data_IF_137632620054
#
_entry.id   IF_137632620054
#
_cell.length_a   1.000
_cell.length_b   1.000
_cell.length_c   1.000
_cell.angle_alpha   90.00
_cell.angle_beta   90.00
_cell.angle_gamma   90.00
#
_symmetry.space_group_name_H-M   'P 1'
#
loop_
_entity.id
_entity.type
_entity.pdbx_description
1 polymer ?
#
# COMPACT_ATOMS: atom_id res chain seq x y z
N UNK A 1 -27.86 27.48 36.18
CA UNK A 1 -29.04 28.00 35.12
C UNK A 1 -28.28 28.35 33.84
N UNK A 2 -27.91 27.13 32.90
CA UNK A 2 -27.33 27.03 31.83
C UNK A 2 -28.73 27.17 30.37
N UNK A 3 -28.79 27.72 29.90
CA UNK A 3 -29.84 27.74 28.81
C UNK A 3 -29.12 26.64 27.78
N UNK A 4 -30.06 25.63 28.50
CA UNK A 4 -29.92 24.67 27.10
C UNK A 4 -31.25 24.65 26.19
N UNK A 5 -30.79 25.69 25.70
CA UNK A 5 -30.91 26.00 24.10
C UNK A 5 -30.63 24.80 22.77
N UNK A 6 -31.02 23.52 23.61
CA UNK A 6 -30.45 22.87 21.95
C UNK A 6 -31.81 23.40 20.63
N UNK A 7 -31.41 23.96 19.91
CA UNK A 7 -32.13 24.66 19.05
C UNK A 7 -32.25 23.46 18.24
N UNK A 8 -33.02 23.36 18.02
CA UNK A 8 -33.29 22.16 16.52
C UNK A 8 -32.75 22.46 15.63
N UNK A 9 -31.77 22.35 14.71
CA UNK A 9 -31.34 22.71 13.74
C UNK A 9 -32.58 21.96 12.49
N UNK A 10 -32.74 23.53 11.80
CA UNK A 10 -33.73 23.04 10.66
C UNK A 10 -33.19 22.30 10.12
N UNK A 11 -34.13 21.24 9.70
CA UNK A 11 -33.61 19.99 8.68
C UNK A 11 -33.08 20.06 7.68
N UNK A 12 -33.21 21.32 6.97
CA UNK A 12 -32.84 21.87 5.96
C UNK A 12 -31.31 22.27 6.05
N UNK A 13 -30.80 23.25 6.87
CA UNK A 13 -29.45 23.29 7.70
C UNK A 13 -28.70 22.17 7.78
N UNK A 14 -29.03 20.81 8.27
CA UNK A 14 -28.49 19.74 8.80
C UNK A 14 -28.32 19.31 7.33
N UNK A 15 -28.63 18.97 6.24
CA UNK A 15 -29.22 18.34 4.79
C UNK A 15 -27.32 19.55 4.23
N UNK A 16 -27.55 20.73 4.20
CA UNK A 16 -26.48 22.07 3.46
C UNK A 16 -24.88 21.11 4.46
N UNK A 17 -24.92 20.54 5.65
CA UNK A 17 -23.43 20.87 6.24
C UNK A 17 -22.89 19.23 5.50
N UNK A 18 -23.97 18.13 5.63
CA UNK A 18 -23.84 16.89 5.01
C UNK A 18 -23.14 17.17 3.69
N UNK A 19 -23.89 17.73 2.57
CA UNK A 19 -24.05 18.22 1.57
C UNK A 19 -22.57 18.76 1.36
N UNK A 20 -21.92 19.63 1.99
CA UNK A 20 -20.64 20.80 1.98
C UNK A 20 -19.49 19.41 2.29
N UNK A 21 -19.49 18.57 3.25
CA UNK A 21 -18.50 17.76 3.89
C UNK A 21 -18.60 17.00 2.83
N UNK A 22 -19.58 16.35 2.10
CA UNK A 22 -19.17 15.15 1.24
C UNK A 22 -18.81 16.22 -0.38
N UNK A 23 -19.09 17.42 -0.22
CA UNK A 23 -18.46 18.15 -1.45
C UNK A 23 -16.63 18.09 -1.42
N UNK A 24 -16.85 18.54 0.60
CA UNK A 24 -14.89 18.20 0.22
C UNK A 24 -14.14 16.87 0.17
N UNK A 25 -14.95 16.08 0.57
CA UNK A 25 -14.77 14.62 0.76
C UNK A 25 -14.15 14.23 -0.79
N UNK A 26 -15.06 14.40 -1.54
CA UNK A 26 -15.20 14.08 -2.60
C UNK A 26 -14.24 14.81 -3.81
N UNK A 27 -14.09 16.26 -3.65
CA UNK A 27 -12.56 17.04 -4.04
C UNK A 27 -11.05 16.60 -3.57
N UNK A 28 -11.20 16.29 -1.93
CA UNK A 28 -10.06 15.79 -2.00
C UNK A 28 -9.54 14.19 -2.24
N UNK A 29 -10.49 13.57 -2.08
CA UNK A 29 -10.01 12.18 -2.58
C UNK A 29 -9.91 12.41 -4.56
N UNK A 30 -10.71 13.02 -5.04
CA UNK A 30 -10.33 13.16 -6.05
C UNK A 30 -8.80 14.04 -6.86
N UNK A 31 -8.37 14.48 -5.69
CA UNK A 31 -7.00 15.05 -5.55
C UNK A 31 -5.36 13.62 -5.96
N UNK A 32 -6.34 12.58 -5.27
CA UNK A 32 -5.56 11.14 -5.20
C UNK A 32 -5.57 10.22 -6.45
N UNK A 33 -5.14 10.99 -7.70
CA UNK A 33 -5.35 10.13 -9.13
C UNK A 33 -4.91 9.42 -9.09
N UNK A 34 -4.04 8.49 -7.96
CA UNK A 34 -3.04 7.48 -8.34
C UNK A 34 -3.62 6.26 -7.78
N UNK A 35 -5.06 6.47 -7.33
CA UNK A 35 -5.63 5.26 -6.45
C UNK A 35 -6.99 4.74 -7.26
N UNK A 36 -7.16 3.98 -8.28
CA UNK A 36 -8.53 3.65 -8.15
C UNK A 36 -9.69 3.91 -7.33
N UNK A 37 -9.62 3.09 -6.36
CA UNK A 37 -10.21 3.34 -4.82
C UNK A 37 -10.73 4.76 -4.70
N UNK A 38 -9.39 5.79 -4.41
CA UNK A 38 -9.54 7.21 -4.40
C UNK A 38 -10.92 7.70 -5.41
N UNK A 39 -10.54 7.18 -6.24
CA UNK A 39 -11.47 7.85 -7.62
C UNK A 39 -12.75 7.82 -7.67
N UNK A 40 -12.99 6.28 -6.90
CA UNK A 40 -14.51 5.91 -6.95
C UNK A 40 -14.87 6.31 -5.93
N UNK A 41 -14.45 6.44 -4.73
CA UNK A 41 -14.61 7.27 -3.55
C UNK A 41 -15.44 8.83 -4.23
N UNK A 42 -14.07 9.61 -4.25
CA UNK A 42 -14.78 10.86 -4.86
C UNK A 42 -16.04 10.88 -5.74
N UNK A 43 -16.19 9.71 -6.92
CA UNK A 43 -17.19 9.80 -7.75
C UNK A 43 -18.69 9.61 -6.78
N UNK A 44 -18.69 8.70 -5.85
CA UNK A 44 -19.74 8.31 -4.80
C UNK A 44 -20.35 9.53 -3.99
N UNK A 45 -18.90 10.16 -3.58
CA UNK A 45 -19.38 11.38 -2.43
C UNK A 45 -19.89 12.71 -2.83
N UNK A 46 -19.06 12.91 -4.40
CA UNK A 46 -19.97 14.01 -5.49
C UNK A 46 -21.08 13.89 -5.56
N UNK A 47 -21.70 12.43 -6.25
CA UNK A 47 -22.63 12.40 -6.74
C UNK A 47 -23.87 12.51 -5.56
N UNK A 48 -23.21 12.11 -4.06
CA UNK A 48 -24.34 12.15 -3.07
C UNK A 48 -24.67 13.60 -1.91
N UNK A 49 -22.92 14.16 -2.74
CA UNK A 49 -23.48 15.90 -2.40
C UNK A 49 -24.37 16.68 -3.10
N UNK A 50 -24.71 15.95 -4.49
CA UNK A 50 -25.32 17.00 -5.50
C UNK A 50 -26.99 16.63 -5.15
N UNK A 51 -26.76 15.44 -5.07
CA UNK A 51 -28.22 14.67 -4.54
C UNK A 51 -28.68 15.15 -3.68
N UNK A 52 -28.00 15.39 -2.41
CA UNK A 52 -28.70 15.82 -1.28
C UNK A 52 -29.00 17.39 -1.13
N UNK A 53 -28.35 17.93 -1.83
CA UNK A 53 -28.26 19.83 -1.82
C UNK A 53 -29.15 20.03 -3.39
N UNK A 54 -30.03 19.37 -3.83
CA UNK A 54 -30.77 19.49 -5.06
C UNK A 54 -31.79 20.72 -4.44
N UNK A 55 -32.28 20.72 -3.55
CA UNK A 55 -33.35 21.43 -2.29
C UNK A 55 -32.46 23.02 -2.09
N UNK A 56 -31.29 23.03 -2.10
CA UNK A 56 -30.80 24.09 -2.06
C UNK A 56 -30.68 25.38 -3.03
N UNK A 57 -31.86 26.57 -2.81
CA UNK A 57 -31.87 27.40 -4.02
C UNK A 57 -31.13 27.90 -4.33
N UNK A 58 -29.87 28.51 -3.53
CA UNK A 58 -28.22 28.98 -4.04
C UNK A 58 -27.66 28.64 -4.01
N UNK A 59 -27.40 28.63 -5.46
CA UNK A 59 -25.75 28.49 -6.08
C UNK A 59 -24.41 28.59 -4.76
N UNK A 60 -24.46 28.03 -4.02
CA UNK A 60 -23.56 27.44 -2.67
C UNK A 60 -22.62 26.96 -3.33
N UNK A 61 -21.66 27.73 -2.96
CA UNK A 61 -20.06 27.17 -3.20
C UNK A 61 -19.36 26.04 -3.62
N UNK A 62 -19.84 25.18 -2.03
CA UNK A 62 -19.90 23.61 -2.62
C UNK A 62 -20.15 22.93 -3.43
N UNK A 63 -21.04 23.42 -4.08
CA UNK A 63 -21.57 22.32 -5.43
C UNK A 63 -19.99 22.51 -6.14
N UNK A 64 -19.65 23.69 -6.59
CA UNK A 64 -18.48 23.86 -7.41
C UNK A 64 -17.10 22.73 -6.77
N UNK A 65 -17.18 22.45 -5.64
CA UNK A 65 -16.21 21.18 -5.19
C UNK A 65 -16.64 19.81 -5.30
N UNK A 66 -17.87 19.92 -5.21
CA UNK A 66 -18.53 18.62 -5.71
C UNK A 66 -18.25 18.00 -7.20
N UNK A 67 -18.96 19.20 -7.75
CA UNK A 67 -18.33 18.88 -9.68
C UNK A 67 -17.04 18.50 -9.73
N UNK A 68 -16.10 19.50 -8.79
CA UNK A 68 -14.33 19.35 -9.59
C UNK A 68 -14.34 17.91 -8.70
N UNK A 69 -14.38 17.24 -7.63
CA UNK A 69 -14.01 16.11 -7.09
C UNK A 69 -14.74 15.25 -7.54
N UNK A 70 -16.35 14.90 -8.38
CA UNK A 70 -17.46 14.37 -9.45
C UNK A 70 -16.18 14.10 -10.82
N UNK A 71 -15.44 15.33 -10.99
CA UNK A 71 -14.90 15.45 -12.38
C UNK A 71 -13.37 14.59 -12.46
N UNK A 72 -12.28 14.67 -11.34
CA UNK A 72 -11.79 14.58 -11.12
C UNK A 72 -11.23 13.03 -10.93
N UNK A 73 -12.66 12.94 -10.08
CA UNK A 73 -12.90 11.62 -9.89
C UNK A 73 -12.99 10.43 -10.75
N UNK A 74 -13.98 10.51 -11.74
CA UNK A 74 -14.13 9.83 -12.77
C UNK A 74 -12.72 9.98 -13.98
N UNK A 75 -12.54 11.13 -14.24
CA UNK A 75 -10.87 10.94 -15.03
C UNK A 75 -9.99 10.36 -14.59
N UNK A 76 -9.68 10.18 -12.48
CA UNK A 76 -8.75 9.02 -12.43
C UNK A 76 -9.35 7.64 -12.18
N UNK A 77 -10.81 7.40 -12.21
CA UNK A 77 -11.50 6.22 -12.11
C UNK A 77 -11.45 5.42 -13.21
N UNK A 78 -11.49 6.27 -14.63
CA UNK A 78 -11.37 5.77 -15.92
C UNK A 78 -10.13 5.69 -16.37
N UNK A 79 -9.27 6.66 -15.70
CA UNK A 79 -7.78 6.46 -16.51
C UNK A 79 -7.16 4.94 -15.72
N UNK A 80 -7.69 4.84 -14.72
CA UNK A 80 -7.52 3.42 -13.74
C UNK A 80 -7.83 2.47 -14.00
N UNK A 81 -9.26 2.88 -14.17
CA UNK A 81 -9.70 1.13 -15.24
C UNK A 81 -9.47 1.29 -16.71
N UNK A 82 -8.83 2.02 -17.22
CA UNK A 82 -8.45 1.79 -18.70
C UNK A 82 -6.96 1.47 -18.67
N UNK A 83 -6.36 1.84 -17.40
CA UNK A 83 -5.04 1.43 -17.14
C UNK A 83 -4.96 0.08 -16.67
N UNK A 84 -6.09 -0.52 -15.99
CA UNK A 84 -6.45 -1.70 -16.09
C UNK A 84 -7.19 -2.76 -16.63
N UNK A 85 -7.60 -1.82 -17.48
CA UNK A 85 -7.71 -2.85 -19.12
C UNK A 85 -7.00 -3.09 -20.20
N UNK A 86 -5.92 -1.95 -20.48
CA UNK A 86 -4.57 -1.98 -20.88
C UNK A 86 -3.88 -3.03 -20.41
N UNK A 87 -3.60 -3.15 -18.96
CA UNK A 87 -2.89 -3.64 -18.17
C UNK A 87 -3.50 -5.06 -17.96
N UNK A 88 -4.81 -5.44 -17.85
CA UNK A 88 -5.24 -6.68 -17.43
C UNK A 88 -5.01 -7.85 -18.24
N UNK A 89 -3.97 -7.18 -19.15
CA UNK A 89 -3.36 -8.95 -20.01
C UNK A 89 -1.71 -8.33 -18.92
N UNK A 90 -1.51 -7.89 -18.17
CA UNK A 90 -0.32 -8.54 -17.32
C UNK A 90 -1.24 -9.06 -15.69
N UNK A 91 -1.85 -10.02 -15.55
CA UNK A 91 -1.91 -11.00 -14.29
C UNK A 91 -0.42 -10.97 -13.40
N UNK A 92 0.78 -10.88 -14.59
CA UNK A 92 1.96 -10.79 -14.02
C UNK A 92 2.62 -9.15 -13.39
N UNK A 93 1.76 -8.05 -13.50
CA UNK A 93 2.17 -7.03 -12.87
C UNK A 93 1.30 -6.69 -11.49
N UNK A 94 0.57 -7.58 -11.12
CA UNK A 94 -0.09 -7.37 -9.64
C UNK A 94 0.51 -8.55 -9.08
N UNK A 95 0.53 -9.46 -9.70
CA UNK A 95 1.36 -10.78 -9.23
C UNK A 95 2.72 -10.13 -8.66
N UNK A 96 3.59 -9.25 -9.71
CA UNK A 96 4.56 -8.89 -9.51
C UNK A 96 4.73 -7.87 -7.88
N UNK A 97 3.51 -7.10 -8.12
CA UNK A 97 3.43 -5.72 -7.19
C UNK A 97 3.61 -6.70 -5.95
N UNK A 98 2.00 -7.92 -5.46
CA UNK A 98 2.06 -8.72 -4.53
C UNK A 98 3.06 -8.77 -4.13
N UNK A 99 3.94 -9.89 -4.69
CA UNK A 99 5.01 -10.40 -4.50
C UNK A 99 6.28 -9.31 -4.19
N UNK A 100 6.73 -8.12 -4.46
CA UNK A 100 7.08 -7.44 -4.46
C UNK A 100 6.92 -6.45 -2.57
N UNK A 101 5.39 -6.40 -2.10
CA UNK A 101 5.06 -6.40 -1.05
C UNK A 101 5.29 -7.43 -0.06
N UNK A 102 5.04 -8.85 -0.35
CA UNK A 102 5.14 -9.51 0.65
C UNK A 102 6.48 -10.50 0.57
N UNK A 103 7.32 -10.32 -0.15
CA UNK A 103 8.42 -10.95 -0.50
C UNK A 103 9.86 -10.49 -0.63
N UNK A 104 9.34 -8.52 -0.34
CA UNK A 104 10.41 -7.80 -0.48
C UNK A 104 10.59 -7.78 -1.98
N UNK A 105 12.00 -7.10 -2.41
CA UNK A 105 12.83 -7.07 -3.98
C UNK A 105 13.36 -8.71 -3.85
N UNK A 106 13.17 -9.46 -3.01
CA UNK A 106 13.70 -10.80 -3.17
C UNK A 106 13.95 -11.24 -4.76
N UNK A 107 13.41 -11.48 -5.77
CA UNK A 107 13.49 -11.54 -6.83
C UNK A 107 14.17 -10.75 -7.53
N UNK A 108 14.33 -9.65 -7.47
CA UNK A 108 15.45 -8.80 -8.00
C UNK A 108 16.82 -8.74 -7.59
N UNK A 109 16.62 -9.32 -6.25
CA UNK A 109 18.69 -9.03 -5.77
C UNK A 109 18.59 -10.82 -6.02
N UNK A 110 17.76 -11.90 -6.13
CA UNK A 110 18.25 -12.80 -7.05
C UNK A 110 19.09 -12.81 -7.94
N UNK A 111 18.03 -12.19 -8.82
CA UNK A 111 18.93 -11.52 -10.38
C UNK A 111 20.54 -10.97 -10.40
N UNK A 112 20.49 -10.24 -9.22
CA UNK A 112 21.67 -9.20 -9.05
C UNK A 112 22.65 -10.54 -8.21
N UNK A 113 22.19 -11.29 -7.47
CA UNK A 113 23.08 -12.45 -7.14
C UNK A 113 23.90 -13.25 -8.11
N UNK A 114 22.86 -13.30 -9.56
CA UNK A 114 23.32 -14.30 -10.42
C UNK A 114 23.76 -14.00 -11.30
N UNK A 115 24.20 -12.44 -11.04
CA UNK A 115 24.88 -11.56 -12.03
C UNK A 115 23.88 -11.07 -13.66
N UNK A 116 22.67 -11.08 -13.18
CA UNK A 116 21.90 -11.13 -14.34
C UNK A 116 21.03 -9.79 -13.90
N UNK A 117 22.16 -8.85 -14.57
CA UNK A 117 21.64 -7.29 -14.43
C UNK A 117 19.96 -7.05 -15.10
N UNK A 118 19.91 -7.39 -16.84
CA UNK A 118 18.64 -7.79 -17.26
C UNK A 118 17.41 -7.98 -16.69
N UNK A 119 17.85 -9.16 -15.88
CA UNK A 119 16.38 -9.79 -14.82
C UNK A 119 16.17 -9.00 -13.90
N UNK A 120 17.36 -8.38 -13.15
CA UNK A 120 17.54 -6.99 -12.35
C UNK A 120 16.07 -5.54 -12.17
N UNK A 121 16.75 -5.51 -13.69
CA UNK A 121 15.94 -4.09 -14.20
C UNK A 121 14.48 -4.56 -14.61
N UNK A 122 14.40 -5.67 -15.04
CA UNK A 122 13.23 -6.38 -15.85
C UNK A 122 12.13 -6.29 -13.85
N UNK A 123 12.84 -6.90 -13.01
CA UNK A 123 11.76 -6.58 -12.31
C UNK A 123 11.35 -5.40 -11.47
N UNK A 124 12.44 -3.95 -11.74
CA UNK A 124 11.80 -2.41 -11.73
C UNK A 124 11.22 -2.11 -12.63
N UNK A 125 10.52 -2.93 -14.04
CA UNK A 125 9.54 -2.17 -14.97
C UNK A 125 9.10 -0.77 -14.50
N UNK A 126 9.34 0.38 -14.88
CA UNK A 126 8.71 1.45 -14.61
C UNK A 126 9.44 2.57 -15.05
N UNK A 127 9.36 3.94 -15.49
CA UNK A 127 9.32 4.72 -16.30
C UNK A 127 10.35 6.03 -15.55
N UNK A 128 11.65 5.11 -15.01
CA UNK A 128 12.54 5.57 -14.19
C UNK A 128 14.53 5.78 -14.89
N UNK A 129 14.92 6.53 -14.26
CA UNK A 129 16.47 5.85 -14.84
C UNK A 129 16.42 4.60 -14.24
N UNK A 130 17.39 3.56 -15.10
CA UNK A 130 18.00 2.62 -14.76
C UNK A 130 19.30 2.70 -14.54
N UNK A 131 19.80 1.99 -13.50
CA UNK A 131 20.98 2.02 -12.63
C UNK A 131 22.05 1.44 -13.77
N UNK A 132 22.99 2.21 -14.27
CA UNK A 132 23.98 1.29 -14.98
C UNK A 132 25.12 0.00 -14.09
N UNK A 133 24.99 -0.67 -15.13
CA UNK A 133 26.00 -2.01 -14.27
C UNK A 133 26.89 -1.97 -13.12
N UNK A 134 27.93 -0.93 -13.34
CA UNK A 134 28.89 -0.35 -12.37
C UNK A 134 28.55 -0.15 -10.95
N UNK A 135 27.23 0.86 -10.68
CA UNK A 135 26.30 1.26 -10.10
C UNK A 135 25.93 -0.07 -9.39
N UNK A 136 24.93 -0.98 -9.93
CA UNK A 136 24.75 -2.47 -9.61
C UNK A 136 25.69 -3.31 -9.15
N UNK A 137 26.90 -3.59 -9.36
CA UNK A 137 28.38 -4.18 -9.28
C UNK A 137 28.64 -3.65 -7.89
N UNK A 138 28.25 -2.37 -7.53
CA UNK A 138 28.81 -1.85 -6.77
C UNK A 138 27.88 -1.61 -5.50
N UNK A 139 26.66 -1.62 -5.62
CA UNK A 139 25.49 -1.71 -4.68
C UNK A 139 25.63 -3.50 -3.86
N UNK A 140 25.45 -5.00 -5.53
CA UNK A 140 25.65 -6.19 -4.99
C UNK A 140 26.80 -5.73 -3.68
N UNK A 141 28.07 -5.65 -4.49
CA UNK A 141 29.35 -5.87 -3.20
C UNK A 141 28.96 -5.35 -1.83
N UNK A 142 28.33 -3.97 -1.61
CA UNK A 142 27.63 -3.32 -0.45
C UNK A 142 26.90 -4.52 0.69
N UNK A 143 25.78 -4.64 -0.24
CA UNK A 143 25.29 -5.81 0.23
C UNK A 143 25.68 -6.47 0.92
N UNK A 144 26.58 -7.22 -0.20
CA UNK A 144 27.27 -8.90 0.29
C UNK A 144 28.28 -8.47 1.46
N UNK A 145 29.07 -7.37 1.90
CA UNK A 145 29.87 -6.87 2.63
C UNK A 145 28.95 -6.71 4.28
N UNK A 146 27.97 -5.80 3.51
CA UNK A 146 26.96 -5.13 4.88
C UNK A 146 26.10 -6.34 5.58
N UNK A 147 25.78 -7.38 5.11
CA UNK A 147 24.86 -8.41 5.19
C UNK A 147 25.07 -10.05 5.07
N UNK A 148 26.58 -10.08 4.13
CA UNK A 148 27.04 -11.44 3.95
C UNK A 148 26.44 -12.36 2.42
N UNK A 149 26.27 -13.43 2.49
CA UNK A 149 25.85 -13.86 0.73
C UNK A 149 24.52 -14.06 1.26
N UNK A 150 23.69 -13.62 -0.15
CA UNK A 150 22.23 -13.34 -0.58
C UNK A 150 21.99 -14.49 -0.21
N UNK A 151 20.33 -15.07 0.40
CA UNK A 151 20.03 -16.10 0.46
C UNK A 151 18.71 -16.07 -0.36
N UNK A 152 18.17 -16.89 -1.08
CA UNK A 152 16.70 -16.94 -2.08
C UNK A 152 15.60 -17.33 -1.04
N UNK A 153 14.73 -16.36 -0.50
CA UNK A 153 13.64 -16.79 -0.13
C UNK A 153 12.44 -17.66 -0.91
N UNK A 154 12.55 -19.12 -0.65
CA UNK A 154 11.44 -19.48 -1.50
C UNK A 154 10.58 -20.25 -1.15
N UNK A 155 9.53 -19.20 -0.63
CA UNK A 155 8.09 -20.33 0.05
C UNK A 155 7.17 -20.03 -0.91
N UNK A 156 7.06 -21.69 -0.96
CA UNK A 156 5.83 -21.72 -1.73
C UNK A 156 4.59 -21.45 -1.67
N UNK A 157 4.60 -21.35 -0.25
CA UNK A 157 2.94 -20.89 0.58
C UNK A 157 2.26 -19.90 0.50
N UNK A 158 1.36 -19.52 -0.60
CA UNK A 158 0.35 -18.32 -0.49
C UNK A 158 -0.32 -18.49 0.39
N UNK A 159 0.16 -17.47 1.51
CA UNK A 159 -0.49 -16.78 2.92
C UNK A 159 -2.08 -16.04 2.64
N UNK A 160 -2.90 -16.74 2.76
CA UNK A 160 -4.42 -15.91 2.75
C UNK A 160 -4.58 -15.62 3.80
N UNK A 161 -5.02 -13.96 3.71
CA UNK A 161 -5.20 -13.05 4.98
C UNK A 161 -6.50 -12.77 4.70
N UNK A 162 -7.42 -13.31 6.20
CA UNK A 162 -8.90 -13.34 6.08
C UNK A 162 -9.49 -12.80 7.28
N UNK A 163 -10.17 -12.03 7.23
CA UNK A 163 -11.14 -11.10 8.20
C UNK A 163 -10.20 -10.25 9.10
N UNK A 164 -10.67 -9.40 9.83
CA UNK A 164 -10.30 -7.85 10.78
C UNK A 164 -9.46 -8.33 10.97
N UNK A 165 -8.44 -7.52 10.87
CA UNK A 165 -6.91 -8.29 11.91
C UNK A 165 -6.77 -7.48 13.21
N UNK A 166 -5.70 -7.53 13.46
CA UNK A 166 -4.51 -7.85 13.20
C UNK A 166 -3.99 -9.44 13.27
N UNK A 167 -3.94 -9.57 11.57
CA UNK A 167 -3.05 -11.11 11.30
C UNK A 167 -1.68 -11.55 12.02
N UNK A 168 -1.54 -12.32 12.42
CA UNK A 168 -0.26 -13.44 12.99
C UNK A 168 -0.22 -14.11 11.81
N UNK A 169 0.60 -14.37 11.09
CA UNK A 169 0.83 -15.10 9.85
C UNK A 169 1.96 -16.33 10.65
N UNK A 170 1.58 -16.99 11.63
CA UNK A 170 2.32 -18.11 12.06
C UNK A 170 2.24 -19.12 11.26
N UNK A 171 3.88 -20.11 11.19
CA UNK A 171 3.93 -21.25 10.90
C UNK A 171 4.23 -21.26 9.41
N UNK A 172 4.80 -19.83 8.51
CA UNK A 172 5.25 -19.67 7.65
C UNK A 172 6.66 -20.33 7.62
N UNK A 173 7.06 -21.43 6.97
CA UNK A 173 8.71 -21.74 6.76
C UNK A 173 8.91 -20.70 5.57
N UNK A 174 9.84 -19.84 6.05
CA UNK A 174 10.79 -19.07 5.18
C UNK A 174 12.25 -20.28 4.71
N UNK A 175 12.27 -20.67 3.82
CA UNK A 175 13.39 -21.84 2.85
C UNK A 175 13.99 -20.92 2.52
N UNK A 176 15.21 -20.92 3.21
CA UNK A 176 16.47 -20.35 2.52
C UNK A 176 16.81 -21.25 1.89
N UNK A 177 17.38 -20.55 0.75
CA UNK A 177 18.59 -21.93 -0.10
C UNK A 177 19.73 -21.18 -0.63
N UNK A 178 21.29 -21.33 -0.60
CA UNK A 178 22.05 -20.95 -1.02
C UNK A 178 22.10 -21.04 -2.68
N UNK A 179 22.57 -19.73 -3.17
CA UNK A 179 22.18 -19.37 -4.48
C UNK A 179 23.37 -20.71 -4.95
N UNK A 180 24.69 -20.66 -4.27
CA UNK A 180 25.35 -21.51 -5.12
C UNK A 180 25.16 -22.99 -5.05
N UNK A 181 24.88 -23.53 -3.79
CA UNK A 181 23.88 -24.93 -3.68
C UNK A 181 23.24 -25.09 -3.29
N UNK A 182 21.76 -25.19 -3.97
CA UNK A 182 20.83 -25.51 -3.62
C UNK A 182 20.38 -26.70 -2.54
N UNK A 183 21.82 -27.63 -2.32
CA UNK A 183 21.05 -28.68 -1.39
C UNK A 183 21.60 -27.81 0.09
N UNK A 184 22.17 -27.01 0.43
CA UNK A 184 22.43 -26.14 1.39
C UNK A 184 20.84 -25.60 1.39
N UNK A 185 20.12 -25.94 2.38
CA UNK A 185 18.82 -25.34 3.06
C UNK A 185 18.82 -25.21 4.36
N UNK A 186 18.52 -23.67 4.80
CA UNK A 186 17.86 -23.56 5.99
C UNK A 186 16.55 -23.07 5.94
N UNK A 187 15.84 -24.46 7.03
CA UNK A 187 14.22 -24.03 7.24
C UNK A 187 14.17 -23.30 8.91
N UNK A 188 13.85 -21.58 8.40
CA UNK A 188 13.26 -20.83 9.54
C UNK A 188 12.28 -20.92 9.86
N UNK A 189 11.46 -21.36 10.74
CA UNK A 189 10.24 -21.13 10.85
C UNK A 189 10.00 -19.69 11.27
N UNK A 190 9.04 -18.91 10.75
CA UNK A 190 9.02 -17.17 10.77
C UNK A 190 7.83 -16.85 10.84
N UNK A 191 7.67 -15.56 11.93
CA UNK A 191 5.85 -15.68 12.54
C UNK A 191 5.91 -13.86 11.59
N UNK A 192 4.91 -13.83 11.12
CA UNK A 192 4.72 -12.47 10.01
C UNK A 192 3.67 -11.66 10.47
N UNK A 193 3.70 -10.77 11.75
CA UNK A 193 2.36 -9.96 12.51
C UNK A 193 2.03 -8.87 11.70
N UNK A 194 0.57 -8.93 10.50
CA UNK A 194 0.43 -7.60 10.15
C UNK A 194 -1.03 -6.95 10.80
N UNK A 195 -0.61 -5.70 10.19
CA UNK A 195 -2.35 -5.02 10.35
C UNK A 195 -2.56 -4.26 9.49
N UNK A 196 -4.02 -4.13 9.40
CA UNK A 196 -5.47 -3.68 8.32
C UNK A 196 -5.38 -2.31 9.13
N UNK A 197 -5.06 -1.27 8.08
CA UNK A 197 -5.10 0.08 8.60
C UNK A 197 -6.42 0.68 8.09
N UNK A 198 -7.47 1.33 8.92
CA UNK A 198 -8.92 2.04 8.59
C UNK A 198 -8.65 2.45 7.17
N UNK A 199 -7.66 2.23 6.33
CA UNK A 199 -7.05 3.02 5.07
C UNK A 199 -7.41 1.58 4.09
N UNK A 200 -7.18 0.43 4.77
CA UNK A 200 -7.63 -1.08 3.81
C UNK A 200 -6.19 -1.56 4.20
N UNK A 201 -5.28 -0.56 3.64
CA UNK A 201 -3.75 -0.85 3.63
C UNK A 201 -2.98 -1.93 4.63
N UNK A 202 -2.15 -3.30 4.22
CA UNK A 202 -1.73 -3.53 5.15
C UNK A 202 -0.21 -2.94 5.68
N UNK A 203 -0.17 -3.15 7.04
CA UNK A 203 0.98 -2.51 7.83
C UNK A 203 1.83 -3.86 8.60
N UNK A 204 2.90 -4.31 7.73
CA UNK A 204 4.32 -5.09 8.34
C UNK A 204 4.19 -4.61 9.95
N UNK A 205 3.92 -5.03 11.32
CA UNK A 205 3.86 -4.72 12.79
C UNK A 205 5.25 -5.42 12.62
N UNK A 206 5.41 -6.56 12.53
CA UNK A 206 6.88 -7.60 13.01
C UNK A 206 6.90 -8.57 12.13
N UNK A 207 8.35 -8.75 12.47
CA UNK A 207 8.67 -9.86 11.47
C UNK A 207 9.69 -10.65 12.52
N UNK A 208 9.54 -11.73 12.77
CA UNK A 208 10.29 -12.59 13.73
C UNK A 208 11.10 -14.01 12.75
N UNK A 209 12.55 -14.26 12.94
CA UNK A 209 13.09 -15.16 12.65
C UNK A 209 13.26 -16.08 13.65
N UNK A 210 12.99 -17.65 13.75
CA UNK A 210 12.76 -18.26 15.05
C UNK A 210 14.20 -18.72 14.55
N UNK A 211 15.08 -19.43 15.04
CA UNK A 211 16.35 -20.52 14.83
C UNK A 211 16.32 -21.33 16.79
N UNK A 212 17.19 -22.50 16.52
CA UNK A 212 17.13 -23.13 17.69
C UNK A 212 17.64 -22.11 18.77
N UNK A 213 18.27 -21.58 18.51
CA UNK A 213 19.24 -20.53 19.37
C UNK A 213 18.97 -19.40 19.66
N UNK A 214 18.20 -19.02 18.53
CA UNK A 214 17.84 -17.36 18.54
C UNK A 214 16.31 -17.00 18.31
N UNK A 215 15.96 -15.71 18.58
CA UNK A 215 14.70 -14.79 18.20
C UNK A 215 15.24 -13.65 17.59
N UNK A 216 15.23 -13.33 16.39
CA UNK A 216 15.57 -12.39 15.96
C UNK A 216 14.12 -11.80 15.43
N UNK A 217 13.95 -10.15 16.26
CA UNK A 217 12.64 -9.96 16.25
C UNK A 217 13.26 -8.27 15.39
N UNK A 218 12.38 -8.32 14.03
CA UNK A 218 12.92 -6.89 13.35
C UNK A 218 11.40 -5.83 13.69
N UNK A 219 11.27 -4.94 14.30
CA UNK A 219 9.80 -3.75 14.37
C UNK A 219 10.09 -2.95 13.40
N UNK A 220 8.79 -3.24 12.92
CA UNK A 220 8.42 -2.24 11.48
C UNK A 220 8.31 -1.15 11.74
N UNK A 221 7.86 -0.29 13.15
CA UNK A 221 7.63 0.90 13.65
C UNK A 221 8.90 1.26 13.77
N UNK A 222 9.27 1.96 13.11
CA UNK A 222 10.21 3.07 13.22
C UNK A 222 10.38 3.72 14.79
N UNK A 223 11.34 3.85 15.68
CA UNK A 223 11.19 4.07 17.16
C UNK A 223 10.27 5.63 16.74
N UNK A 224 9.22 5.63 16.99
CA UNK A 224 8.56 6.96 17.07
C UNK A 224 8.53 7.05 18.43
N UNK A 225 9.20 7.31 19.43
CA UNK A 225 9.05 8.37 20.54
C UNK A 225 10.90 8.54 20.89
N UNK A 226 11.46 9.82 19.94
CA UNK A 226 12.27 10.77 20.91
C UNK A 226 11.69 11.16 22.00
N UNK A 227 11.69 10.70 23.27
CA UNK A 227 10.98 11.82 24.41
C UNK A 227 10.95 13.30 24.14
N UNK A 228 10.20 13.98 24.23
CA UNK A 228 10.21 15.44 24.22
C UNK A 228 10.55 15.39 25.29
N UNK A 229 12.22 15.74 25.74
CA UNK A 229 12.44 16.31 26.94
C UNK A 229 11.77 17.27 28.09
N UNK A 230 11.56 17.57 28.69
CA UNK A 230 10.87 18.59 29.93
C UNK A 230 12.23 19.10 30.00
#
# INVERSE_FOLDING_TARGET
MNDQRDSALDPLSRKEDVASRLAVLSFASGLVLCCPLAGLVAVLTGALALFQGRGAVQETSWRRYAWGGLSLGVVGTLAGLLGLLVFSHSQAQWEREGRVLFSGPNNALFELSQENHAGFHAEFSGPGATADEEALSVFKDRLANEFGAFLYCNSPEVVKIEGEGPWTIGGYQAVFASVTDPTIRSDFPCEIVVERLPSGTLRLVRFEIRSDDAVIEYPTTLPNEVPQGG
#
